data_IF_943581131887
#
_entry.id   IF_943581131887
#
_cell.length_a   1.000
_cell.length_b   1.000
_cell.length_c   1.000
_cell.angle_alpha   90.00
_cell.angle_beta   90.00
_cell.angle_gamma   90.00
#
_symmetry.space_group_name_H-M   'P 1'
#
loop_
_entity.id
_entity.type
_entity.pdbx_description
1 polymer ?
#
# COMPACT_ATOMS: atom_id res chain seq x y z
N UNK A 1 53.41 -9.21 32.28
CA UNK A 1 52.23 -8.19 31.44
C UNK A 1 51.75 -9.53 30.49
N UNK A 2 51.83 -10.56 30.90
CA UNK A 2 50.65 -11.75 29.42
C UNK A 2 49.34 -12.11 30.49
N UNK A 3 49.35 -11.50 31.72
CA UNK A 3 47.73 -12.40 31.91
C UNK A 3 46.85 -10.77 31.84
N UNK A 4 47.07 -9.54 31.72
CA UNK A 4 46.62 -8.42 31.08
C UNK A 4 45.58 -8.39 30.58
N UNK A 5 46.64 -8.83 29.15
CA UNK A 5 46.07 -9.20 28.11
C UNK A 5 45.53 -9.69 27.48
N UNK A 6 45.01 -11.37 28.10
CA UNK A 6 44.39 -11.89 27.87
C UNK A 6 42.99 -11.88 28.52
N UNK A 7 43.24 -11.06 29.71
CA UNK A 7 41.82 -10.77 30.75
C UNK A 7 40.91 -9.61 29.66
N UNK A 8 41.61 -9.12 29.46
CA UNK A 8 41.48 -7.60 28.23
C UNK A 8 40.39 -8.56 27.05
N UNK A 9 41.08 -9.67 26.35
CA UNK A 9 40.64 -10.32 25.30
C UNK A 9 39.39 -11.07 25.87
N UNK A 10 39.15 -11.79 26.98
CA UNK A 10 38.17 -12.36 27.38
C UNK A 10 37.14 -11.43 27.48
N UNK A 11 36.74 -10.15 28.31
CA UNK A 11 36.20 -9.15 28.62
C UNK A 11 35.45 -8.71 26.91
N UNK A 12 36.23 -8.53 25.97
CA UNK A 12 35.95 -7.96 24.88
C UNK A 12 34.93 -8.63 24.18
N UNK A 13 35.76 -10.06 24.20
CA UNK A 13 34.68 -11.59 23.59
C UNK A 13 33.24 -11.48 24.21
N UNK A 14 33.38 -11.12 25.58
CA UNK A 14 32.00 -11.90 26.31
C UNK A 14 30.99 -10.16 26.04
N UNK A 15 31.84 -8.89 25.62
CA UNK A 15 30.62 -7.49 25.53
C UNK A 15 30.22 -7.72 23.82
N UNK A 16 31.08 -8.77 22.97
CA UNK A 16 30.54 -8.62 22.11
C UNK A 16 29.16 -9.59 21.56
N UNK A 17 29.16 -10.99 22.89
CA UNK A 17 28.18 -11.92 22.70
C UNK A 17 26.98 -10.85 23.31
N UNK A 18 26.95 -10.20 24.14
CA UNK A 18 25.88 -9.43 24.96
C UNK A 18 25.22 -8.60 23.65
N UNK A 19 26.04 -8.06 22.44
CA UNK A 19 25.81 -6.38 22.15
C UNK A 19 24.79 -7.38 20.52
N UNK A 20 24.91 -8.46 20.22
CA UNK A 20 24.17 -8.98 19.39
C UNK A 20 22.51 -9.30 19.66
N UNK A 21 21.98 -8.59 19.75
CA UNK A 21 20.04 -8.14 20.03
C UNK A 21 19.86 -7.81 18.57
N UNK A 22 18.75 -8.66 18.37
CA UNK A 22 18.26 -9.14 17.03
C UNK A 22 17.18 -8.31 17.20
N UNK A 23 17.54 -7.42 16.13
CA UNK A 23 15.43 -6.49 16.23
C UNK A 23 14.47 -6.97 15.53
N UNK A 24 13.52 -7.58 16.64
CA UNK A 24 12.42 -8.33 16.32
C UNK A 24 11.61 -7.84 16.00
N UNK A 25 11.79 -6.11 15.09
CA UNK A 25 10.72 -5.42 13.96
C UNK A 25 10.88 -5.56 12.80
N UNK A 26 11.28 -6.26 12.21
CA UNK A 26 10.81 -6.46 10.87
C UNK A 26 9.54 -6.89 10.49
N UNK A 27 8.73 -5.95 10.45
CA UNK A 27 7.10 -5.96 9.77
C UNK A 27 7.16 -6.47 8.59
N UNK A 28 7.20 -7.30 8.04
CA UNK A 28 7.65 -7.87 6.58
C UNK A 28 5.83 -7.56 6.07
N UNK A 29 6.20 -5.90 6.06
CA UNK A 29 5.33 -5.28 5.34
C UNK A 29 4.89 -6.06 3.71
N UNK A 30 4.37 -7.63 3.32
CA UNK A 30 4.04 -7.51 2.34
C UNK A 30 3.08 -6.46 1.52
N UNK A 31 3.69 -5.41 0.92
CA UNK A 31 3.32 -4.55 0.18
C UNK A 31 2.14 -5.11 -0.90
N UNK A 32 1.36 -5.10 -0.47
CA UNK A 32 0.11 -5.61 -1.70
C UNK A 32 0.12 -4.64 -2.73
N UNK A 33 0.53 -5.25 -3.95
CA UNK A 33 0.62 -4.72 -5.30
C UNK A 33 -0.46 -4.42 -6.11
N UNK A 34 -1.87 -3.95 -5.03
CA UNK A 34 -2.98 -3.35 -5.81
C UNK A 34 -3.00 -2.08 -6.28
N UNK A 35 -3.52 -2.04 -7.36
CA UNK A 35 -3.70 -1.06 -7.87
C UNK A 35 -4.62 -0.10 -7.51
N UNK A 36 -4.48 1.01 -8.03
CA UNK A 36 -5.56 2.12 -7.45
C UNK A 36 -6.96 2.22 -7.97
N UNK A 37 -7.92 2.22 -7.67
CA UNK A 37 -9.18 2.16 -8.25
C UNK A 37 -9.91 3.70 -8.35
N UNK A 38 -10.04 4.22 -9.15
CA UNK A 38 -11.02 5.38 -9.34
C UNK A 38 -12.26 5.31 -10.09
N UNK A 39 -13.35 6.35 -9.79
CA UNK A 39 -14.54 5.47 -10.14
C UNK A 39 -14.84 7.41 -10.28
N UNK A 40 -15.14 7.56 -11.47
CA UNK A 40 -15.95 8.84 -11.67
C UNK A 40 -14.70 10.10 -11.19
N UNK A 41 -13.27 9.63 -11.28
CA UNK A 41 -12.28 10.69 -10.43
C UNK A 41 -12.65 10.65 -8.49
N UNK A 42 -13.14 9.85 -8.26
CA UNK A 42 -13.19 9.24 -7.21
C UNK A 42 -12.00 8.43 -7.00
N UNK A 43 -11.19 8.19 -5.74
CA UNK A 43 -10.25 7.11 -5.63
C UNK A 43 -11.01 6.53 -4.25
N UNK A 44 -10.99 5.24 -4.80
CA UNK A 44 -11.71 4.14 -3.83
C UNK A 44 -11.14 2.88 -3.47
N UNK A 45 -11.53 2.35 -2.23
CA UNK A 45 -11.42 0.32 -1.88
C UNK A 45 -11.26 -0.36 -3.40
N UNK A 46 -10.94 -0.99 -3.46
CA UNK A 46 -11.25 -1.97 -4.29
C UNK A 46 -12.37 -2.63 -4.38
N UNK A 47 -13.10 -3.20 -3.17
CA UNK A 47 -14.37 -3.87 -2.94
C UNK A 47 -14.85 -2.87 -3.30
N UNK A 48 -15.33 -1.59 -4.04
CA UNK A 48 -15.85 -0.75 -4.84
C UNK A 48 -16.77 -1.85 -6.10
N UNK A 49 -15.26 -2.62 -6.20
CA UNK A 49 -16.15 -3.03 -7.76
C UNK A 49 -17.46 -3.97 -7.87
N UNK A 50 -17.04 -5.16 -6.70
CA UNK A 50 -17.95 -6.05 -5.91
C UNK A 50 -19.61 -5.21 -6.27
N UNK A 51 -19.88 -3.77 -5.65
CA UNK A 51 -21.12 -2.96 -5.97
C UNK A 51 -21.02 -2.42 -6.69
N UNK A 52 -20.35 -2.19 -8.20
CA UNK A 52 -20.89 -1.87 -8.85
C UNK A 52 -21.16 -2.91 -9.99
N UNK A 53 -23.00 -2.01 -10.75
CA UNK A 53 -23.23 -3.19 -11.59
C UNK A 53 -22.29 -3.02 -12.72
N UNK A 54 -22.16 -3.99 -13.59
CA UNK A 54 -21.52 -3.87 -15.06
C UNK A 54 -22.30 -2.74 -15.66
N UNK A 55 -23.74 -2.69 -15.95
CA UNK A 55 -24.54 -2.82 -16.60
C UNK A 55 -24.40 -0.43 -16.64
N UNK A 56 -24.12 -0.25 -15.61
CA UNK A 56 -23.73 0.60 -14.52
C UNK A 56 -22.50 1.49 -15.29
N UNK A 57 -21.76 0.79 -15.98
CA UNK A 57 -20.45 1.06 -16.45
C UNK A 57 -20.05 1.40 -18.14
N UNK A 58 -19.40 2.36 -18.19
CA UNK A 58 -19.25 3.57 -19.37
C UNK A 58 -18.10 2.71 -20.05
N UNK A 59 -17.12 2.47 -19.27
CA UNK A 59 -15.67 2.36 -19.96
C UNK A 59 -15.25 2.02 -18.68
N UNK A 60 -14.30 0.68 -18.71
CA UNK A 60 -13.05 0.70 -18.12
C UNK A 60 -11.47 1.15 -18.33
N UNK A 61 -10.22 1.86 -18.06
CA UNK A 61 -9.34 2.25 -18.47
C UNK A 61 -8.35 2.07 -18.16
N UNK A 62 -7.39 1.07 -17.97
CA UNK A 62 -6.09 0.87 -17.00
C UNK A 62 -5.10 1.42 -17.43
N UNK A 63 -4.48 2.69 -16.77
CA UNK A 63 -2.94 3.19 -16.62
C UNK A 63 -1.95 2.73 -15.96
N UNK A 64 -0.80 2.26 -17.01
CA UNK A 64 0.07 1.71 -16.80
C UNK A 64 1.29 2.46 -16.06
N UNK A 65 2.43 2.25 -15.28
CA UNK A 65 3.74 3.50 -15.01
C UNK A 65 4.00 4.71 -15.08
N UNK A 66 3.98 5.21 -16.06
CA UNK A 66 4.47 6.74 -16.25
C UNK A 66 2.68 7.49 -16.41
N UNK A 67 1.82 7.05 -17.02
CA UNK A 67 0.69 7.80 -16.57
C UNK A 67 -0.24 7.44 -15.56
N UNK A 68 -0.11 6.34 -14.88
CA UNK A 68 -0.43 5.73 -13.67
C UNK A 68 0.05 6.60 -12.09
N UNK A 69 1.23 7.59 -12.35
CA UNK A 69 2.50 7.97 -11.41
C UNK A 69 2.08 9.11 -11.61
N UNK A 70 1.81 9.50 -12.99
CA UNK A 70 1.87 11.02 -13.26
C UNK A 70 0.37 11.96 -13.05
N UNK A 71 -0.40 11.20 -12.86
CA UNK A 71 -1.59 11.53 -12.25
C UNK A 71 -2.37 11.42 -11.04
N UNK A 72 -1.65 9.94 -10.39
CA UNK A 72 -1.86 9.95 -8.90
C UNK A 72 -0.89 9.79 -8.14
N UNK A 73 0.39 9.80 -8.66
CA UNK A 73 1.78 9.85 -7.72
C UNK A 73 1.94 8.50 -7.21
N UNK A 74 2.82 8.38 -5.58
CA UNK A 74 2.99 7.34 -5.37
C UNK A 74 1.81 6.04 -5.08
N UNK A 75 0.27 6.70 -5.05
CA UNK A 75 -0.75 5.50 -5.33
C UNK A 75 -0.96 5.11 -6.35
N UNK A 76 -0.18 5.57 -7.62
CA UNK A 76 -0.99 5.22 -8.60
C UNK A 76 0.57 4.24 -9.35
N UNK A 77 1.89 3.88 -8.56
CA UNK A 77 2.83 3.08 -8.66
C UNK A 77 2.53 1.59 -8.90
N UNK A 78 1.45 0.86 -8.73
CA UNK A 78 0.98 -0.22 -8.93
C UNK A 78 -0.19 -0.33 -10.25
N UNK A 79 -0.27 0.76 -11.06
CA UNK A 79 -1.01 1.16 -11.69
C UNK A 79 -2.45 1.40 -11.41
N UNK A 80 -2.90 2.04 -12.20
CA UNK A 80 -4.75 2.68 -11.93
C UNK A 80 -5.99 2.16 -12.72
N UNK A 81 -6.50 1.28 -12.23
CA UNK A 81 -7.70 1.34 -13.02
C UNK A 81 -8.90 2.56 -12.99
N UNK A 82 -9.29 2.94 -13.87
CA UNK A 82 -10.01 4.24 -14.20
C UNK A 82 -12.14 3.77 -14.91
N UNK A 83 -12.55 3.79 -13.84
CA UNK A 83 -13.98 3.06 -13.96
C UNK A 83 -14.57 4.68 -14.23
N UNK A 84 -15.66 4.78 -15.41
CA UNK A 84 -16.82 5.57 -15.72
C UNK A 84 -17.32 5.42 -15.87
N UNK A 85 -18.81 5.65 -15.19
CA UNK A 85 -19.84 5.13 -14.72
C UNK A 85 -21.20 6.20 -15.40
N UNK A 86 -22.28 5.55 -16.25
CA UNK A 86 -23.03 6.52 -17.09
C UNK A 86 -24.60 6.84 -16.39
N UNK A 87 -25.24 5.48 -15.64
CA UNK A 87 -26.43 5.53 -15.44
C UNK A 87 -26.56 5.57 -13.68
N UNK A 88 -26.10 5.72 -12.68
CA UNK A 88 -25.90 6.34 -11.35
C UNK A 88 -26.41 6.83 -11.08
N UNK A 89 -28.07 6.83 -10.24
CA UNK A 89 -28.71 7.33 -9.50
C UNK A 89 -27.47 8.25 -8.10
N UNK A 90 -27.66 9.84 -8.46
CA UNK A 90 -26.96 10.10 -7.39
C UNK A 90 -26.83 9.72 -6.01
N UNK A 91 -28.02 9.27 -5.22
CA UNK A 91 -28.21 8.55 -3.99
C UNK A 91 -27.60 7.28 -4.05
N UNK A 92 -26.81 6.75 -4.86
CA UNK A 92 -26.41 5.87 -4.94
C UNK A 92 -25.09 5.54 -5.01
N UNK A 93 -24.21 6.90 -5.78
CA UNK A 93 -23.25 6.78 -5.87
C UNK A 93 -22.66 7.95 -4.19
N UNK A 94 -23.79 8.41 -3.66
CA UNK A 94 -23.54 9.31 -2.44
C UNK A 94 -22.99 8.11 -1.37
N UNK A 95 -23.85 7.08 -1.36
CA UNK A 95 -24.00 5.89 -0.32
C UNK A 95 -22.15 5.06 -0.73
N UNK A 96 -21.83 5.25 -1.59
CA UNK A 96 -20.51 4.22 -2.61
C UNK A 96 -19.63 4.74 -1.97
N UNK A 97 -19.65 6.37 -2.29
CA UNK A 97 -18.60 7.24 -1.26
C UNK A 97 -18.05 7.24 -0.53
N UNK A 98 -19.75 7.73 0.64
CA UNK A 98 -19.63 7.40 1.97
C UNK A 98 -18.71 6.34 2.52
N UNK A 99 -18.87 4.95 2.33
CA UNK A 99 -18.98 3.93 2.51
C UNK A 99 -17.41 3.27 1.84
N UNK A 100 -16.80 3.45 1.00
CA UNK A 100 -15.78 3.15 0.24
C UNK A 100 -14.39 4.27 0.30
N UNK A 101 -14.49 5.75 0.54
CA UNK A 101 -13.72 6.91 0.32
C UNK A 101 -13.33 7.12 1.69
N UNK A 102 -13.86 6.13 2.66
CA UNK A 102 -13.23 6.77 4.19
C UNK A 102 -11.78 5.49 4.16
N UNK A 103 -10.28 6.16 4.08
CA UNK A 103 -9.02 5.87 4.49
C UNK A 103 -8.73 5.14 2.96
N UNK A 104 -7.82 6.73 2.89
CA UNK A 104 -6.38 7.11 2.01
C UNK A 104 -5.58 7.75 2.74
#
# INVERSE_FOLDING_TARGET
MKTFKYTLTIVVLFIVNITFSQDKNVKIVSKKNDPLIVVNDSILKYEVIEFLNPNDIESVTVWKDEKAKSMYGEKGKNGVIVITTKNISKRKLRKIYKQYKNEL
#
